data_IF_020585177777
#
_entry.id   IF_020585177777
#
_cell.length_a   1.000
_cell.length_b   1.000
_cell.length_c   1.000
_cell.angle_alpha   90.00
_cell.angle_beta   90.00
_cell.angle_gamma   90.00
#
_symmetry.space_group_name_H-M   'P 1'
#
loop_
_entity.id
_entity.type
_entity.pdbx_description
1 polymer ?
#
# COMPACT_ATOMS: atom_id res chain seq x y z
N UNK A 1 21.21 -15.92 -9.92
CA UNK A 1 23.07 -15.38 -9.19
C UNK A 1 23.48 -14.41 -10.26
N UNK A 2 23.59 -14.84 -12.32
CA UNK A 2 23.91 -13.19 -12.65
C UNK A 2 23.30 -12.34 -12.44
N UNK A 3 21.68 -12.04 -11.79
CA UNK A 3 20.68 -10.82 -11.42
C UNK A 3 21.31 -9.98 -10.61
N UNK A 4 20.95 -10.52 -9.20
CA UNK A 4 21.81 -10.58 -8.14
C UNK A 4 23.06 -9.84 -8.20
N UNK A 5 24.20 -10.36 -8.55
CA UNK A 5 25.53 -9.86 -8.59
C UNK A 5 25.02 -8.50 -9.54
N UNK A 6 24.55 -8.32 -10.81
CA UNK A 6 24.26 -7.31 -11.57
C UNK A 6 24.00 -5.86 -10.40
N UNK A 7 22.84 -6.26 -9.82
CA UNK A 7 22.06 -5.40 -9.02
C UNK A 7 23.15 -4.77 -8.00
N UNK A 8 23.84 -5.41 -7.17
CA UNK A 8 24.94 -5.33 -6.22
C UNK A 8 25.99 -4.52 -6.88
N UNK A 9 26.04 -4.31 -8.22
CA UNK A 9 27.26 -3.41 -8.54
C UNK A 9 26.70 -1.85 -9.40
N UNK A 10 25.34 -2.02 -9.02
CA UNK A 10 24.99 -0.28 -9.71
C UNK A 10 25.41 0.91 -8.77
N UNK A 11 26.22 1.31 -9.55
CA UNK A 11 26.08 2.59 -8.54
C UNK A 11 24.87 3.38 -8.58
N UNK A 12 25.08 4.83 -7.56
CA UNK A 12 24.22 5.27 -6.72
C UNK A 12 22.86 5.74 -8.00
N UNK A 13 23.51 6.50 -8.96
CA UNK A 13 22.36 7.21 -10.00
C UNK A 13 22.19 5.94 -10.70
N UNK A 14 22.60 4.78 -10.87
CA UNK A 14 22.21 3.46 -11.50
C UNK A 14 21.09 2.95 -10.89
N UNK A 15 21.36 2.75 -9.47
CA UNK A 15 19.89 2.43 -8.36
C UNK A 15 18.78 3.69 -8.99
N UNK A 16 19.40 5.03 -8.71
CA UNK A 16 18.17 6.10 -8.64
C UNK A 16 17.35 5.64 -9.80
N UNK A 17 18.10 5.59 -10.96
CA UNK A 17 17.41 5.71 -11.97
C UNK A 17 16.17 4.11 -12.46
N UNK A 18 16.91 3.02 -12.14
CA UNK A 18 15.82 1.69 -11.77
C UNK A 18 14.53 2.22 -11.02
N UNK A 19 14.65 2.40 -10.18
CA UNK A 19 13.20 2.63 -8.90
C UNK A 19 12.34 3.90 -9.70
N UNK A 20 13.36 4.93 -10.16
CA UNK A 20 12.53 6.07 -10.95
C UNK A 20 11.90 5.16 -12.52
N UNK A 21 12.47 4.73 -13.16
CA UNK A 21 11.77 3.57 -14.48
C UNK A 21 10.94 2.96 -14.25
N UNK A 22 11.03 2.13 -12.62
CA UNK A 22 9.71 1.55 -11.89
C UNK A 22 8.24 2.16 -11.79
N UNK A 23 8.65 3.46 -11.09
CA UNK A 23 7.61 4.33 -10.86
C UNK A 23 7.19 4.84 -12.04
N UNK A 24 8.04 5.30 -13.00
CA UNK A 24 7.17 5.64 -14.44
C UNK A 24 6.81 4.95 -14.93
N UNK A 25 6.90 3.71 -14.93
CA UNK A 25 6.25 3.00 -16.22
C UNK A 25 4.56 2.29 -15.28
N UNK A 26 5.07 1.91 -13.99
CA UNK A 26 3.65 1.93 -12.88
C UNK A 26 2.46 3.04 -13.06
N UNK A 27 3.34 4.11 -12.81
CA UNK A 27 2.46 5.78 -13.64
C UNK A 27 1.59 6.03 -14.73
N UNK A 28 2.67 5.27 -15.88
CA UNK A 28 1.91 5.76 -17.25
C UNK A 28 0.95 5.53 -17.58
N UNK A 29 0.04 6.43 -18.17
CA UNK A 29 -1.49 6.34 -18.25
C UNK A 29 -2.22 6.48 -17.09
N UNK A 30 -1.51 7.07 -16.19
CA UNK A 30 -2.75 7.03 -14.10
C UNK A 30 -3.07 8.55 -14.70
N UNK A 31 -4.35 8.68 -14.51
CA UNK A 31 -4.71 10.23 -14.56
C UNK A 31 -4.74 10.79 -12.81
N UNK A 32 -3.58 10.93 -12.55
CA UNK A 32 -3.10 11.61 -11.50
C UNK A 32 -2.36 13.07 -11.95
N UNK A 33 -2.21 14.09 -10.93
CA UNK A 33 -1.44 15.28 -11.41
C UNK A 33 0.16 15.17 -11.01
N UNK A 34 0.77 15.77 -11.52
CA UNK A 34 2.26 15.75 -11.67
C UNK A 34 2.81 15.62 -10.24
N UNK A 35 2.11 16.56 -9.19
CA UNK A 35 2.87 16.25 -7.98
C UNK A 35 2.33 15.18 -7.17
N UNK A 36 1.03 14.89 -7.55
CA UNK A 36 0.90 13.87 -6.94
C UNK A 36 1.99 12.10 -7.38
N UNK A 37 2.17 12.30 -8.16
CA UNK A 37 2.98 11.31 -8.99
C UNK A 37 4.54 11.35 -8.94
N UNK A 38 5.19 12.88 -8.66
CA UNK A 38 6.59 12.85 -8.34
C UNK A 38 6.27 12.48 -6.30
N UNK A 39 5.39 12.64 -5.78
CA UNK A 39 5.03 12.59 -4.20
C UNK A 39 5.34 10.63 -3.91
N UNK A 40 4.59 9.69 -5.23
CA UNK A 40 4.73 8.61 -5.49
C UNK A 40 6.70 8.19 -5.59
N UNK A 41 7.36 8.71 -6.37
CA UNK A 41 8.49 8.49 -6.87
C UNK A 41 9.16 8.46 -5.44
N UNK A 42 9.07 9.89 -4.99
CA UNK A 42 9.94 10.39 -3.99
C UNK A 42 9.96 9.34 -2.67
N UNK A 43 8.69 9.05 -2.51
CA UNK A 43 8.31 7.87 -1.49
C UNK A 43 9.26 6.62 -1.62
N UNK A 44 8.46 6.09 -2.89
CA UNK A 44 8.55 4.70 -3.27
C UNK A 44 10.28 4.79 -3.44
N UNK A 45 11.00 5.41 -3.96
CA UNK A 45 12.59 5.55 -4.43
C UNK A 45 13.69 5.94 -3.19
N UNK A 46 14.02 5.04 -2.06
CA UNK A 46 14.26 5.42 -1.42
C UNK A 46 15.91 5.15 -1.94
N UNK A 47 17.54 5.97 -1.14
CA UNK A 47 18.65 6.47 -1.64
C UNK A 47 19.52 5.55 -0.58
N UNK A 48 20.01 4.42 -0.98
CA UNK A 48 20.85 3.33 -0.47
C UNK A 48 22.06 4.34 0.02
N UNK A 49 22.61 4.73 1.83
CA UNK A 49 23.35 4.78 1.98
C UNK A 49 24.93 4.93 1.78
N UNK A 50 25.55 6.15 1.95
CA UNK A 50 27.02 5.37 1.46
C UNK A 50 27.73 4.41 2.12
N UNK A 51 27.27 3.98 3.34
CA UNK A 51 27.92 2.99 4.07
C UNK A 51 26.51 2.43 4.38
N UNK A 52 26.22 1.48 3.55
CA UNK A 52 25.16 0.59 4.10
C UNK A 52 24.92 -0.11 5.08
N UNK A 53 24.29 -0.63 5.71
CA UNK A 53 24.45 -1.94 7.05
C UNK A 53 24.21 -2.84 5.97
N UNK A 54 24.38 -4.32 6.16
CA UNK A 54 23.94 -5.36 5.17
C UNK A 54 22.29 -5.85 5.62
N UNK A 55 21.82 -5.16 6.39
CA UNK A 55 20.52 -5.66 5.97
C UNK A 55 19.48 -4.22 5.49
N UNK A 56 20.31 -3.16 5.46
CA UNK A 56 20.27 -2.27 3.88
C UNK A 56 20.16 -2.70 2.66
N UNK A 57 21.58 -2.91 2.83
CA UNK A 57 21.98 -4.02 1.25
C UNK A 57 21.12 -4.85 0.52
N UNK A 58 20.89 -6.02 1.68
CA UNK A 58 19.62 -7.13 1.30
C UNK A 58 18.44 -6.62 0.59
N UNK A 59 17.76 -5.68 2.01
CA UNK A 59 16.53 -4.82 1.61
C UNK A 59 16.91 -4.11 -0.10
N UNK A 60 17.75 -3.39 0.16
CA UNK A 60 17.67 -2.83 -1.43
C UNK A 60 17.93 -3.88 -2.50
N UNK A 61 18.79 -4.59 -2.33
CA UNK A 61 18.66 -5.82 -3.66
C UNK A 61 17.32 -6.75 -3.90
N UNK A 62 16.50 -6.84 -2.81
CA UNK A 62 15.21 -7.37 -2.75
C UNK A 62 14.25 -6.67 -3.36
N UNK A 63 14.10 -4.97 -2.95
CA UNK A 63 13.36 -3.76 -3.65
C UNK A 63 13.61 -4.14 -4.92
N UNK A 64 15.05 -3.99 -5.61
CA UNK A 64 15.57 -4.00 -7.08
C UNK A 64 15.01 -5.05 -7.71
N UNK A 65 14.78 -6.00 -7.32
CA UNK A 65 14.41 -7.35 -7.84
C UNK A 65 12.71 -7.41 -7.69
N UNK A 66 11.94 -6.94 -7.18
CA UNK A 66 10.85 -6.75 -7.41
C UNK A 66 10.21 -5.40 -8.32
N UNK A 67 11.13 -3.87 -8.07
CA UNK A 67 11.21 -3.53 -9.29
C UNK A 67 11.47 -4.36 -11.20
N UNK A 68 12.40 -4.70 -10.75
CA UNK A 68 12.45 -5.21 -12.25
C UNK A 68 11.78 -6.88 -12.43
N UNK A 69 11.25 -6.83 -11.56
CA UNK A 69 9.67 -7.63 -11.82
C UNK A 69 8.74 -7.89 -12.67
N UNK A 70 8.35 -8.36 -14.08
CA UNK A 70 7.42 -7.85 -15.19
C UNK A 70 5.99 -7.71 -14.23
N UNK A 71 5.69 -8.81 -13.63
CA UNK A 71 4.32 -9.25 -12.83
C UNK A 71 3.87 -8.51 -12.05
N UNK A 72 4.81 -7.88 -11.33
CA UNK A 72 5.24 -7.09 -10.03
C UNK A 72 4.53 -5.52 -10.58
N UNK A 73 5.50 -5.29 -12.00
CA UNK A 73 5.25 -3.62 -12.80
C UNK A 73 3.80 -3.80 -13.51
N UNK A 74 3.44 -4.78 -14.12
CA UNK A 74 1.69 -4.91 -14.38
C UNK A 74 0.70 -5.24 -13.07
N UNK A 75 0.89 -5.70 -11.90
CA UNK A 75 0.43 -5.36 -10.93
C UNK A 75 0.28 -3.87 -10.25
N UNK A 76 1.60 -3.53 -10.23
CA UNK A 76 1.48 -1.95 -9.36
C UNK A 76 0.90 -0.80 -10.23
N UNK A 77 0.92 -1.17 -11.75
CA UNK A 77 -0.05 -0.29 -12.88
C UNK A 77 -1.58 -0.85 -12.68
N UNK A 78 -1.60 -1.95 -12.46
CA UNK A 78 -3.37 -1.70 -12.26
C UNK A 78 -3.79 -1.36 -11.39
N UNK A 79 -3.20 -1.62 -9.75
CA UNK A 79 -3.59 -0.82 -8.83
C UNK A 79 -3.25 0.74 -8.55
N UNK A 80 -2.12 1.57 -9.42
CA UNK A 80 -2.04 2.82 -9.39
C UNK A 80 -3.31 3.52 -10.78
N UNK A 81 -4.00 2.37 -11.46
CA UNK A 81 -5.19 2.89 -12.28
C UNK A 81 -6.64 3.05 -10.94
N UNK A 82 -6.53 2.49 -10.30
CA UNK A 82 -7.72 2.56 -9.15
C UNK A 82 -7.54 4.05 -8.69
N UNK A 83 -6.41 4.80 -8.55
CA UNK A 83 -6.32 5.97 -7.90
C UNK A 83 -7.39 6.87 -8.64
N UNK A 84 -7.50 7.08 -10.03
CA UNK A 84 -8.10 7.84 -10.88
C UNK A 84 -9.68 7.16 -10.98
N UNK A 85 -9.86 5.95 -10.66
CA UNK A 85 -11.42 5.66 -10.17
C UNK A 85 -11.81 6.63 -8.88
N UNK A 86 -10.85 6.69 -8.24
CA UNK A 86 -10.92 7.97 -7.24
C UNK A 86 -11.13 9.37 -7.07
N UNK A 87 -10.58 9.54 -8.47
CA UNK A 87 -10.68 10.63 -9.14
C UNK A 87 -11.48 11.37 -10.39
N UNK A 88 -11.98 10.31 -10.93
CA UNK A 88 -13.00 10.71 -11.94
C UNK A 88 -14.55 10.54 -11.01
N UNK A 89 -14.49 10.28 -9.77
CA UNK A 89 -15.78 10.60 -8.77
C UNK A 89 -15.76 11.85 -8.27
N UNK A 90 -16.30 12.88 -7.70
CA UNK A 90 -16.15 14.20 -6.59
C UNK A 90 -15.35 12.95 -4.80
N UNK A 91 -14.21 12.82 -5.40
CA UNK A 91 -13.67 12.20 -4.26
C UNK A 91 -13.06 13.29 -3.33
N UNK A 92 -13.35 13.02 -2.08
CA UNK A 92 -12.92 13.74 -1.18
C UNK A 92 -11.51 13.53 -0.40
N UNK A 93 -10.68 13.22 -1.07
CA UNK A 93 -9.11 13.01 -0.01
C UNK A 93 -9.19 13.58 1.72
N UNK A 94 -10.28 14.03 2.09
CA UNK A 94 -10.28 15.08 3.34
C UNK A 94 -11.15 14.09 4.09
N UNK A 95 -12.39 13.81 3.86
CA UNK A 95 -13.20 12.67 4.02
C UNK A 95 -13.21 11.78 4.34
N UNK A 96 -12.05 10.89 3.45
CA UNK A 96 -11.81 9.67 3.07
C UNK A 96 -10.42 9.88 4.35
N UNK A 97 -9.59 10.64 4.76
CA UNK A 97 -9.09 10.18 5.98
C UNK A 97 -9.62 10.51 6.87
N UNK A 98 -10.59 11.40 7.25
CA UNK A 98 -10.88 11.33 8.78
C UNK A 98 -11.93 10.48 8.96
N UNK A 99 -12.39 9.65 8.26
CA UNK A 99 -13.33 8.34 8.04
C UNK A 99 -12.59 7.33 8.51
N UNK A 100 -11.10 6.89 8.13
CA UNK A 100 -9.88 5.70 8.04
C UNK A 100 -9.58 6.53 9.36
N UNK A 101 -9.01 7.36 9.45
CA UNK A 101 -8.48 7.52 10.87
C UNK A 101 -9.24 7.25 12.31
N UNK A 102 -10.80 7.25 12.25
CA UNK A 102 -11.77 6.22 12.34
C UNK A 102 -11.68 5.23 12.74
N UNK A 103 -11.32 4.65 11.55
CA UNK A 103 -11.67 2.95 11.13
C UNK A 103 -10.49 2.33 11.84
N UNK A 104 -9.33 3.09 11.70
CA UNK A 104 -7.98 2.93 12.03
C UNK A 104 -7.95 2.80 14.39
N UNK A 105 -8.39 3.74 14.35
CA UNK A 105 -9.04 3.93 16.29
C UNK A 105 -9.89 2.96 16.63
N UNK A 106 -10.77 2.73 15.46
CA UNK A 106 -11.58 1.43 16.14
C UNK A 106 -10.73 -0.35 15.75
N UNK A 107 -9.37 0.00 14.70
CA UNK A 107 -8.96 -1.67 14.60
C UNK A 107 -8.01 -1.29 15.70
N UNK A 108 -7.49 -0.41 16.43
CA UNK A 108 -6.11 -0.32 17.37
C UNK A 108 -7.12 -0.98 18.61
N UNK A 109 -8.14 -0.29 19.15
CA UNK A 109 -8.63 -0.99 19.98
C UNK A 109 -9.03 -2.43 20.17
N UNK A 110 -9.35 -2.60 18.61
CA UNK A 110 -9.81 -4.48 18.68
C UNK A 110 -8.39 -5.00 18.89
N UNK A 111 -7.24 -4.73 18.65
CA UNK A 111 -5.69 -5.51 18.36
C UNK A 111 -5.53 -5.10 20.00
N UNK A 112 -6.18 -4.25 20.87
CA UNK A 112 -5.71 -4.29 22.01
C UNK A 112 -6.77 -5.18 23.39
N UNK A 113 -7.85 -5.36 22.47
CA UNK A 113 -8.59 -6.22 23.12
C UNK A 113 -8.48 -7.85 22.64
N UNK A 114 -7.49 -7.88 21.72
CA UNK A 114 -7.51 -9.35 21.50
C UNK A 114 -8.42 -10.04 20.43
N UNK A 115 -8.89 -8.86 19.86
CA UNK A 115 -10.37 -9.36 18.59
C UNK A 115 -9.55 -9.81 17.66
N UNK A 116 -10.20 -11.21 17.06
CA UNK A 116 -9.50 -11.58 15.85
C UNK A 116 -10.44 -10.82 14.49
N UNK A 117 -9.73 -10.56 13.33
CA UNK A 117 -10.05 -9.95 12.19
C UNK A 117 -11.19 -10.21 11.90
N UNK A 118 -11.69 -12.04 11.58
CA UNK A 118 -12.81 -12.60 10.95
C UNK A 118 -14.02 -12.64 12.49
N UNK A 119 -13.83 -12.00 13.21
CA UNK A 119 -14.51 -12.08 14.22
C UNK A 119 -15.87 -11.39 13.93
N UNK A 120 -16.90 -11.04 14.64
CA UNK A 120 -18.28 -10.30 14.16
C UNK A 120 -18.07 -9.15 15.01
N UNK A 121 -17.34 -9.44 15.79
CA UNK A 121 -16.69 -7.76 16.72
C UNK A 121 -15.99 -6.86 15.98
N UNK A 122 -15.24 -7.40 14.76
CA UNK A 122 -14.70 -6.57 13.80
C UNK A 122 -15.23 -5.80 13.08
N UNK A 123 -16.91 -6.08 13.22
CA UNK A 123 -17.60 -4.93 12.22
C UNK A 123 -17.82 -4.04 12.49
N UNK A 124 -17.48 -3.08 13.84
CA UNK A 124 -17.33 -1.02 13.39
C UNK A 124 -16.37 -1.18 12.78
N UNK A 125 -15.27 -1.74 13.06
CA UNK A 125 -13.93 -1.09 12.42
C UNK A 125 -14.24 -1.26 10.83
N UNK A 126 -15.08 -2.21 9.84
CA UNK A 126 -15.22 -2.47 8.70
C UNK A 126 -16.08 -2.09 8.09
N UNK A 127 -17.29 -1.49 8.85
CA UNK A 127 -18.41 -0.20 8.38
C UNK A 127 -17.26 0.74 8.15
N UNK A 128 -16.80 1.04 9.29
CA UNK A 128 -16.08 2.67 9.63
C UNK A 128 -15.24 2.70 7.66
N UNK A 129 -14.41 1.81 8.14
CA UNK A 129 -13.73 2.19 6.46
C UNK A 129 -14.78 2.11 5.24
N UNK A 130 -15.67 1.05 5.16
CA UNK A 130 -16.67 1.19 4.15
C UNK A 130 -17.59 2.26 4.07
N UNK A 131 -17.79 2.89 5.27
CA UNK A 131 -18.29 4.21 5.28
C UNK A 131 -17.65 5.44 5.12
N UNK A 132 -15.89 5.27 5.27
CA UNK A 132 -15.37 6.19 5.04
C UNK A 132 -15.05 6.24 3.22
N UNK A 133 -14.91 5.22 3.00
CA UNK A 133 -14.84 5.36 1.14
C UNK A 133 -16.21 5.96 0.12
N UNK A 134 -17.61 5.63 1.08
CA UNK A 134 -19.02 5.80 0.52
C UNK A 134 -18.87 7.40 0.26
N UNK A 135 -18.56 8.12 1.82
CA UNK A 135 -18.91 9.55 1.58
C UNK A 135 -17.54 9.97 1.11
N UNK A 136 -16.07 9.44 0.94
CA UNK A 136 -15.37 10.32 0.07
C UNK A 136 -15.59 9.80 -1.33
N UNK A 137 -16.26 9.15 -1.73
CA UNK A 137 -16.58 9.25 -3.01
C UNK A 137 -17.97 9.51 -3.48
N UNK A 138 -18.74 10.23 -2.80
CA UNK A 138 -20.47 10.85 -2.47
C UNK A 138 -21.12 9.66 -3.15
N UNK A 139 -20.87 8.67 -2.73
CA UNK A 139 -21.89 7.66 -2.97
C UNK A 139 -22.74 7.10 -1.34
N UNK A 140 -23.62 6.64 -1.75
CA UNK A 140 -24.31 5.69 -0.37
C UNK A 140 -23.40 4.36 -0.32
N UNK A 141 -23.51 4.32 1.17
CA UNK A 141 -23.30 2.73 1.83
C UNK A 141 -24.49 1.73 1.37
N UNK A 142 -24.08 1.32 0.29
CA UNK A 142 -25.06 -0.56 0.32
C UNK A 142 -24.57 -1.39 0.42
N UNK A 143 -24.85 -2.71 -0.04
CA UNK A 143 -24.48 -3.55 0.04
C UNK A 143 -23.93 -4.13 -1.17
N UNK A 144 -24.31 -3.37 -2.50
CA UNK A 144 -23.84 -3.42 -3.99
C UNK A 144 -22.59 -2.18 -3.72
N UNK A 145 -21.84 -1.34 -2.66
CA UNK A 145 -21.16 -0.16 -2.74
C UNK A 145 -20.00 -1.22 -2.37
N UNK A 146 -20.47 -2.19 -1.11
CA UNK A 146 -19.55 -2.66 -0.23
C UNK A 146 -18.61 -3.56 -0.93
N UNK A 147 -19.54 -4.47 -1.88
CA UNK A 147 -19.36 -5.47 -3.11
C UNK A 147 -18.59 -5.40 -3.99
N UNK A 148 -18.79 -4.30 -4.43
CA UNK A 148 -17.86 -3.36 -5.61
C UNK A 148 -16.61 -2.88 -5.14
N UNK A 149 -16.80 -2.41 -4.00
CA UNK A 149 -15.46 -1.82 -3.17
C UNK A 149 -14.70 -3.29 -2.79
N UNK A 150 -15.19 -3.83 -2.33
CA UNK A 150 -14.38 -5.45 -2.03
C UNK A 150 -13.73 -5.89 -3.42
N UNK A 151 -14.49 -6.02 -4.54
CA UNK A 151 -13.79 -6.50 -5.57
C UNK A 151 -12.57 -5.91 -6.06
N UNK A 152 -13.30 -4.38 -5.75
CA UNK A 152 -11.43 -3.67 -6.12
C UNK A 152 -10.92 -3.39 -5.23
N UNK A 153 -10.56 -3.77 -4.32
CA UNK A 153 -9.74 -3.84 -3.27
C UNK A 153 -9.23 -5.08 -3.39
N UNK A 154 -9.56 -6.27 -3.49
CA UNK A 154 -9.15 -8.03 -3.82
C UNK A 154 -8.10 -7.78 -4.48
N UNK A 155 -8.21 -6.71 -5.83
CA UNK A 155 -7.56 -6.92 -7.41
C UNK A 155 -6.02 -6.41 -6.40
N UNK A 156 -5.78 -5.79 -5.26
CA UNK A 156 -5.04 -4.80 -4.99
C UNK A 156 -3.96 -5.63 -3.12
N UNK A 157 -5.03 -7.15 -3.15
CA UNK A 157 -3.90 -7.46 -2.13
C UNK A 157 -2.73 -8.39 -2.47
N UNK A 158 -2.07 -8.11 -3.37
CA UNK A 158 -0.33 -8.58 -3.54
C UNK A 158 0.39 -8.04 -2.47
N UNK A 159 0.54 -9.46 -2.11
CA UNK A 159 1.50 -9.35 -0.22
C UNK A 159 3.12 -8.56 -0.84
N UNK A 160 3.48 -9.11 -2.54
CA UNK A 160 4.69 -7.71 -2.63
C UNK A 160 4.36 -6.27 -2.88
N UNK A 161 3.27 -5.98 -2.44
CA UNK A 161 2.84 -4.24 -2.48
C UNK A 161 3.60 -3.90 -1.28
N UNK A 162 3.16 -4.68 0.08
CA UNK A 162 3.29 -4.73 1.66
C UNK A 162 4.50 -4.34 2.06
N UNK A 163 5.51 -5.53 1.00
CA UNK A 163 6.85 -6.17 1.27
C UNK A 163 7.65 -4.86 0.90
N UNK A 164 7.18 -4.37 -0.35
CA UNK A 164 8.02 -3.37 -1.20
C UNK A 164 7.85 -2.21 -0.07
N UNK A 165 7.04 -1.84 0.53
CA UNK A 165 7.17 -0.39 1.76
C UNK A 165 8.11 -1.15 2.70
N UNK A 166 8.00 -2.36 3.18
CA UNK A 166 8.41 -2.70 4.09
C UNK A 166 9.90 -2.81 3.54
N UNK A 167 10.80 -2.88 2.66
CA UNK A 167 11.68 -2.50 1.74
C UNK A 167 12.42 -1.42 1.82
N UNK A 168 11.43 -0.10 1.10
CA UNK A 168 11.88 1.28 1.26
C UNK A 168 12.12 1.85 2.72
N UNK A 169 11.69 1.48 3.82
CA UNK A 169 11.78 2.09 5.02
C UNK A 169 13.07 0.98 5.73
N UNK A 170 13.18 -0.07 5.32
CA UNK A 170 14.42 -0.61 5.90
C UNK A 170 15.44 0.12 4.99
N UNK A 171 15.15 0.32 4.16
CA UNK A 171 16.56 1.05 3.47
C UNK A 171 16.95 2.52 3.58
N UNK A 172 15.70 2.84 4.16
CA UNK A 172 15.81 4.57 4.49
C UNK A 172 16.35 4.44 6.19
N UNK A 173 17.00 3.27 6.56
CA UNK A 173 17.17 3.06 7.80
C UNK A 173 16.03 3.37 9.06
N UNK A 174 14.71 3.82 8.60
CA UNK A 174 13.69 3.65 9.56
C UNK A 174 13.87 2.24 10.71
N UNK A 175 13.66 2.32 11.90
CA UNK A 175 13.91 1.45 12.77
C UNK A 175 12.25 0.52 11.96
N UNK A 176 12.87 -0.67 11.77
CA UNK A 176 12.07 -2.23 11.38
C UNK A 176 10.97 -1.67 12.48
N UNK A 177 9.84 -1.98 12.36
CA UNK A 177 8.31 -1.55 13.09
C UNK A 177 8.33 -2.31 14.36
N UNK A 178 9.32 -1.66 15.23
CA UNK A 178 8.93 -2.11 16.61
C UNK A 178 7.87 -2.50 17.52
N UNK A 179 8.05 -4.07 17.05
CA UNK A 179 6.77 -4.64 17.25
C UNK A 179 5.77 -4.68 16.43
N UNK A 180 5.45 -5.70 15.62
CA UNK A 180 4.17 -5.67 14.52
C UNK A 180 2.58 -5.03 15.55
N UNK A 181 3.15 -4.83 16.79
CA UNK A 181 2.29 -3.87 17.48
C UNK A 181 1.52 -2.57 16.99
N UNK A 182 2.34 -2.00 16.20
CA UNK A 182 2.13 -0.14 15.57
C UNK A 182 1.37 -0.35 13.97
N UNK A 183 2.10 -1.85 13.40
CA UNK A 183 1.71 -1.69 12.42
C UNK A 183 0.68 -2.46 12.11
N UNK A 184 -0.30 -3.22 12.91
CA UNK A 184 -0.87 -4.09 13.51
C UNK A 184 -2.41 -3.86 13.35
N UNK A 185 -2.97 -2.05 13.97
CA UNK A 185 -3.76 -2.23 13.10
C UNK A 185 -4.47 -1.72 11.67
N UNK A 186 -3.71 -1.44 11.03
CA UNK A 186 -3.69 -1.12 9.36
C UNK A 186 -3.66 -2.78 8.75
N UNK A 187 -3.16 -3.45 9.02
CA UNK A 187 -2.93 -5.11 9.15
C UNK A 187 -4.45 -5.79 9.52
N UNK A 188 -4.57 -5.85 10.34
CA UNK A 188 -6.03 -5.97 10.86
C UNK A 188 -7.14 -5.55 10.33
N UNK A 189 -6.99 -4.19 10.12
CA UNK A 189 -8.40 -3.32 9.84
C UNK A 189 -8.59 -4.20 8.04
N UNK A 190 -7.23 -4.69 7.63
CA UNK A 190 -7.51 -4.93 6.01
C UNK A 190 -7.93 -6.08 6.12
N UNK A 191 -7.21 -7.41 6.96
CA UNK A 191 -7.78 -8.32 7.23
C UNK A 191 -9.03 -8.71 7.37
N UNK A 192 -9.37 -7.99 8.52
CA UNK A 192 -10.91 -7.74 8.95
C UNK A 192 -11.72 -7.50 7.52
N UNK A 193 -11.37 -6.50 6.63
CA UNK A 193 -12.59 -6.21 5.83
C UNK A 193 -12.27 -7.05 4.39
N UNK A 194 -11.46 -7.62 4.11
CA UNK A 194 -11.36 -8.12 2.73
C UNK A 194 -11.63 -10.02 3.70
N UNK A 195 -11.45 -10.33 4.73
CA UNK A 195 -11.72 -11.95 5.22
C UNK A 195 -13.17 -12.04 5.54
N UNK A 196 -13.61 -11.00 5.43
CA UNK A 196 -15.35 -11.28 5.83
C UNK A 196 -16.18 -11.57 4.48
N UNK A 197 -16.98 -12.79 4.04
CA UNK A 197 -17.75 -12.97 3.45
C UNK A 197 -19.05 -12.15 3.16
N UNK A 198 -19.60 -11.62 1.80
CA UNK A 198 -20.90 -10.91 1.50
C UNK A 198 -21.66 -10.88 2.31
N UNK A 199 -22.46 -11.07 3.69
CA UNK A 199 -23.61 -10.72 4.33
C UNK A 199 -24.57 -10.70 3.37
N UNK A 200 -25.22 -11.74 3.04
CA UNK A 200 -26.43 -12.41 1.79
C UNK A 200 -27.49 -11.06 2.61
#
# INVERSE_FOLDING_TARGET
MRRVQRLAKLDAAERRQLLDHFWDRALDGVAIDEATASRFRTMGSPELPAEPTPAQLDAWLELAELATDEDFQAMTRRNARWAPLAAATDYDPNAFRQGYERALQLAHDAVDAGIAPDSPEAAPAVDAVAGAFAVAMGREDTPEFRRWLRTQAAAHTDPRAARYWELVNTVRGAPAPESRAHVAPGIWLWEAYFGRPDAG
#
